data_IF_285624860259
#
_entry.id   IF_285624860259
#
_cell.length_a   1.000
_cell.length_b   1.000
_cell.length_c   1.000
_cell.angle_alpha   90.00
_cell.angle_beta   90.00
_cell.angle_gamma   90.00
#
_symmetry.space_group_name_H-M   'P 1'
#
loop_
_entity.id
_entity.type
_entity.pdbx_description
1 polymer ?
#
# COMPACT_ATOMS: atom_id res chain seq x y z
N UNK A 1 -9.05 2.10 12.52
CA UNK A 1 -7.43 2.22 11.93
C UNK A 1 -7.48 2.65 10.52
N UNK A 2 -6.43 3.68 10.47
CA UNK A 2 -6.71 4.33 9.25
C UNK A 2 -5.45 3.68 8.18
N UNK A 3 -5.75 3.81 6.80
CA UNK A 3 -5.05 3.30 6.50
C UNK A 3 -4.75 3.99 4.69
N UNK A 4 -3.28 4.16 4.66
CA UNK A 4 -2.92 4.80 3.55
C UNK A 4 -2.76 4.12 2.57
N UNK A 5 -3.40 4.77 0.67
CA UNK A 5 -2.87 3.66 -0.05
C UNK A 5 -1.97 4.65 -1.06
N UNK A 6 -1.50 4.03 -2.10
CA UNK A 6 -0.76 4.43 -3.00
C UNK A 6 -0.65 3.50 -4.29
N UNK A 7 -0.34 4.11 -5.39
CA UNK A 7 -0.46 3.03 -6.54
C UNK A 7 0.19 4.01 -8.28
N UNK A 8 0.69 3.63 -8.99
CA UNK A 8 1.20 4.33 -10.11
C UNK A 8 -0.08 3.87 -11.33
N UNK A 9 -0.33 4.35 -12.58
CA UNK A 9 -1.17 3.73 -13.39
C UNK A 9 -1.63 2.45 -13.53
N UNK A 10 -0.69 1.51 -13.48
CA UNK A 10 -0.90 0.29 -13.07
C UNK A 10 -1.55 -0.28 -12.18
N UNK A 11 -1.52 0.16 -10.72
CA UNK A 11 -1.98 -0.51 -10.09
C UNK A 11 -3.91 0.17 -9.49
N UNK A 12 -4.21 1.45 -10.45
CA UNK A 12 -4.90 2.24 -10.01
C UNK A 12 -6.60 1.75 -9.88
N UNK A 13 -6.98 0.62 -10.58
CA UNK A 13 -8.14 -0.19 -10.51
C UNK A 13 -8.63 -0.64 -9.43
N UNK A 14 -7.18 -1.69 -9.41
CA UNK A 14 -6.62 -2.34 -8.19
C UNK A 14 -7.19 -1.40 -6.64
N UNK A 15 -6.40 -0.10 -6.76
CA UNK A 15 -6.52 0.78 -5.73
C UNK A 15 -8.22 0.86 -5.40
N UNK A 16 -8.56 1.39 -6.74
CA UNK A 16 -9.89 1.72 -6.54
C UNK A 16 -11.24 0.40 -5.77
N UNK A 17 -10.93 -0.73 -6.29
CA UNK A 17 -11.53 -1.68 -5.45
C UNK A 17 -11.33 -1.73 -3.84
N UNK A 18 -9.96 -1.64 -3.69
CA UNK A 18 -9.51 -1.73 -2.19
C UNK A 18 -9.55 -1.32 -1.47
N UNK A 19 -10.48 0.37 -1.91
CA UNK A 19 -10.42 1.43 -1.14
C UNK A 19 -12.18 1.09 -1.00
N UNK A 20 -12.94 0.45 -2.02
CA UNK A 20 -14.34 0.54 -1.29
C UNK A 20 -14.11 -0.66 -0.79
N UNK A 21 -13.62 -1.77 -0.63
CA UNK A 21 -13.70 -2.70 0.12
C UNK A 21 -13.55 -2.45 1.32
N UNK A 22 -12.43 -2.23 1.93
CA UNK A 22 -11.52 -1.61 3.00
C UNK A 22 -12.77 -0.49 3.72
N UNK A 23 -13.07 0.75 3.05
CA UNK A 23 -14.31 1.18 3.34
C UNK A 23 -15.35 0.71 3.93
N UNK A 24 -16.00 -0.01 3.56
CA UNK A 24 -17.03 -1.09 3.85
C UNK A 24 -16.96 -1.97 4.94
N UNK A 25 -15.84 -2.60 5.42
CA UNK A 25 -15.13 -3.10 6.35
C UNK A 25 -14.53 -2.09 7.73
N UNK A 26 -14.68 -1.11 7.54
CA UNK A 26 -14.49 0.11 8.74
C UNK A 26 -13.40 0.81 8.31
N UNK A 27 -12.20 0.55 7.83
CA UNK A 27 -11.53 1.24 7.85
C UNK A 27 -11.12 2.97 7.16
N UNK A 28 -10.60 3.82 7.65
CA UNK A 28 -10.44 5.21 7.01
C UNK A 28 -9.32 5.36 6.23
N UNK A 29 -9.91 4.94 5.01
CA UNK A 29 -8.57 4.66 3.59
C UNK A 29 -8.41 6.40 2.96
N UNK A 30 -7.39 6.85 3.37
CA UNK A 30 -6.41 8.29 2.67
C UNK A 30 -5.57 7.36 1.46
N UNK A 31 -6.59 8.38 0.46
CA UNK A 31 -5.86 8.03 -1.02
C UNK A 31 -4.87 8.98 -1.15
N UNK A 32 -3.37 8.71 -1.71
CA UNK A 32 -2.38 9.40 -1.99
C UNK A 32 -2.09 9.14 -3.38
N UNK A 33 -2.82 9.06 -3.94
CA UNK A 33 -3.53 9.00 -5.77
C UNK A 33 -2.60 8.16 -5.97
N UNK A 34 -2.50 7.89 -7.76
CA UNK A 34 -2.94 9.00 -8.34
C UNK A 34 -4.65 9.08 -8.77
N UNK A 35 -4.99 10.39 -8.54
CA UNK A 35 -6.32 10.51 -8.83
C UNK A 35 -7.18 10.08 -10.02
N UNK A 36 -6.58 9.99 -11.24
CA UNK A 36 -6.77 9.83 -12.48
C UNK A 36 -5.83 8.81 -13.16
N UNK A 37 -6.40 8.34 -14.01
CA UNK A 37 -5.48 7.32 -14.50
C UNK A 37 -4.73 8.04 -15.84
N UNK A 38 -3.02 8.21 -15.88
CA UNK A 38 -2.05 8.54 -16.51
C UNK A 38 -0.80 7.84 -16.61
N UNK A 39 -0.92 7.20 -18.02
CA UNK A 39 0.06 5.77 -18.20
C UNK A 39 1.45 6.36 -18.26
N UNK A 40 1.80 7.49 -18.37
CA UNK A 40 2.90 8.00 -18.01
C UNK A 40 3.65 8.49 -16.66
N UNK A 41 2.53 8.30 -15.20
CA UNK A 41 2.79 8.75 -13.98
C UNK A 41 3.95 7.96 -13.89
N UNK A 42 4.34 8.34 -12.63
CA UNK A 42 5.53 7.43 -12.00
C UNK A 42 5.35 7.41 -10.33
N UNK A 43 5.51 6.24 -9.93
CA UNK A 43 5.17 5.65 -8.89
C UNK A 43 5.96 6.23 -7.35
N UNK A 44 6.97 6.97 -7.49
CA UNK A 44 7.98 6.98 -6.42
C UNK A 44 6.82 8.26 -5.80
N UNK A 45 6.47 9.45 -6.04
CA UNK A 45 6.21 10.21 -5.05
C UNK A 45 5.04 9.75 -4.49
N UNK A 46 4.09 9.06 -5.13
CA UNK A 46 2.90 8.38 -4.33
C UNK A 46 2.89 7.56 -3.51
N UNK A 47 3.65 6.28 -3.65
CA UNK A 47 4.21 5.84 -2.29
C UNK A 47 5.03 6.39 -1.23
N UNK A 48 6.12 7.48 -1.61
CA UNK A 48 6.47 8.26 -0.75
C UNK A 48 5.56 8.84 0.41
N UNK A 49 4.56 9.26 -0.40
CA UNK A 49 3.64 9.83 0.65
C UNK A 49 2.53 9.07 1.20
N UNK A 50 2.59 7.83 0.73
CA UNK A 50 1.51 7.46 1.81
C UNK A 50 2.67 6.72 3.12
N UNK A 51 3.66 6.32 2.85
CA UNK A 51 5.01 6.27 3.78
C UNK A 51 4.67 7.07 4.92
N UNK A 52 5.27 8.35 4.59
CA UNK A 52 5.08 9.68 4.99
C UNK A 52 3.46 9.68 5.56
N UNK A 53 2.73 9.55 5.48
CA UNK A 53 1.61 9.26 6.19
C UNK A 53 1.51 8.55 7.04
N UNK A 54 1.78 7.82 6.90
CA UNK A 54 2.05 6.23 7.93
C UNK A 54 2.77 6.55 9.08
N UNK A 55 3.55 7.27 8.55
CA UNK A 55 5.07 7.27 9.39
C UNK A 55 4.46 8.58 10.70
N UNK A 56 3.82 9.70 9.89
CA UNK A 56 3.08 10.83 10.56
C UNK A 56 2.22 10.60 11.61
N UNK A 57 1.37 9.52 11.37
CA UNK A 57 0.24 8.88 12.34
C UNK A 57 0.78 8.32 13.55
N UNK A 58 1.88 7.43 13.36
CA UNK A 58 2.48 6.93 13.86
C UNK A 58 3.55 7.28 15.60
N UNK A 59 3.77 8.25 14.53
CA UNK A 59 4.83 9.28 15.55
C UNK A 59 3.66 10.39 16.75
N UNK A 60 2.41 10.20 15.87
CA UNK A 60 0.80 10.97 16.82
C UNK A 60 0.43 10.06 17.47
N UNK A 61 0.69 9.07 17.82
CA UNK A 61 0.09 7.69 17.95
C UNK A 61 -1.12 6.82 18.06
N UNK A 62 -1.39 7.56 16.55
CA UNK A 62 -2.12 6.89 15.89
C UNK A 62 -1.42 5.15 15.16
N UNK A 63 -3.07 4.48 15.42
CA UNK A 63 -2.93 3.42 14.77
C UNK A 63 -3.22 3.23 13.12
N UNK A 64 -2.21 2.95 11.96
CA UNK A 64 -2.02 3.38 10.99
C UNK A 64 -1.00 2.75 10.11
N UNK A 65 -1.47 2.32 8.99
CA UNK A 65 -0.90 0.71 7.82
C UNK A 65 -0.68 1.06 6.45
N UNK A 66 0.11 1.09 5.96
CA UNK A 66 -0.20 1.57 4.22
C UNK A 66 -0.27 0.44 3.46
N UNK A 67 -0.67 0.26 2.26
CA UNK A 67 -0.64 0.03 0.79
C UNK A 67 -0.06 0.69 -0.42
N UNK A 68 0.64 -0.11 -0.37
CA UNK A 68 1.58 0.81 -2.18
C UNK A 68 1.29 -0.60 -2.89
N UNK A 69 0.83 0.13 -4.20
CA UNK A 69 0.37 -0.82 -5.68
C UNK A 69 1.33 -0.34 -6.86
N UNK A 70 1.37 -1.71 -7.49
CA UNK A 70 2.20 -1.29 -9.23
C UNK A 70 2.08 -2.41 -9.77
N UNK A 71 2.76 -2.72 -10.87
CA UNK A 71 2.50 -3.88 -11.54
C UNK A 71 2.76 -5.10 -10.99
N UNK A 72 4.13 -5.12 -10.08
CA UNK A 72 4.88 -6.38 -9.39
C UNK A 72 5.10 -5.60 -8.01
N UNK A 73 5.01 -4.30 -7.70
CA UNK A 73 5.25 -4.21 -6.45
C UNK A 73 6.45 -3.91 -5.66
N UNK A 74 7.25 -3.87 -6.49
CA UNK A 74 8.99 -4.29 -6.22
C UNK A 74 9.58 -2.59 -5.93
N UNK A 75 9.11 -1.81 -6.87
CA UNK A 75 9.75 -0.32 -7.09
C UNK A 75 9.10 0.16 -6.14
N UNK A 76 7.55 0.31 -5.71
CA UNK A 76 6.62 1.01 -4.73
C UNK A 76 7.21 0.19 -3.04
N UNK A 77 7.51 -0.89 -3.82
CA UNK A 77 8.02 -1.53 -1.76
C UNK A 77 9.88 -0.32 -1.86
N UNK A 78 10.33 -0.48 -2.77
CA UNK A 78 11.73 0.49 -2.53
C UNK A 78 11.68 1.80 -2.51
N UNK A 79 10.40 2.28 -3.04
CA UNK A 79 9.93 3.78 -2.60
C UNK A 79 9.90 3.85 -1.27
N UNK A 80 8.57 3.36 -0.92
CA UNK A 80 7.99 3.22 0.41
C UNK A 80 9.18 3.20 1.90
N UNK A 81 10.45 2.78 1.44
CA UNK A 81 11.36 1.91 2.43
C UNK A 81 12.57 3.01 2.38
N UNK A 82 12.39 4.03 1.29
CA UNK A 82 13.27 5.20 1.33
C UNK A 82 12.82 6.30 2.57
N UNK A 83 11.84 5.78 2.99
CA UNK A 83 11.46 6.66 4.56
C UNK A 83 11.79 6.22 5.65
N UNK A 84 12.87 6.63 6.24
CA UNK A 84 13.09 6.66 7.50
C UNK A 84 12.36 6.12 8.37
N UNK A 85 12.19 4.95 9.10
CA UNK A 85 11.23 4.11 10.25
C UNK A 85 10.08 3.13 9.97
N UNK A 86 10.12 3.02 8.39
CA UNK A 86 9.40 2.37 7.32
C UNK A 86 9.89 1.18 6.87
N UNK A 87 9.26 0.20 7.09
CA UNK A 87 9.15 -1.32 6.85
C UNK A 87 8.17 -1.78 5.68
N UNK A 88 8.47 -1.60 4.57
CA UNK A 88 7.59 -2.03 3.39
C UNK A 88 7.58 -3.24 3.13
N UNK A 89 7.23 -4.30 3.06
CA UNK A 89 7.42 -5.89 2.58
C UNK A 89 6.40 -5.63 1.09
N UNK A 90 7.17 -6.67 0.13
CA UNK A 90 6.33 -6.90 -0.83
C UNK A 90 5.91 -8.28 -0.42
N UNK A 91 4.20 -8.69 -0.69
CA UNK A 91 3.70 -9.60 -0.19
C UNK A 91 3.18 -10.77 -1.48
N UNK A 92 3.07 -11.42 -1.73
CA UNK A 92 3.14 -12.53 -2.55
C UNK A 92 1.71 -13.52 -2.47
N UNK A 93 1.76 -13.47 -0.81
CA UNK A 93 0.45 -14.35 -0.31
C UNK A 93 0.13 -14.09 1.14
N UNK A 94 -1.19 -14.44 1.52
CA UNK A 94 -1.57 -14.35 2.69
C UNK A 94 -0.33 -14.70 3.55
N UNK A 95 0.53 -15.66 3.62
CA UNK A 95 1.21 -15.95 4.27
C UNK A 95 2.49 -15.60 4.45
N UNK A 96 3.02 -14.80 3.72
CA UNK A 96 4.17 -13.87 3.49
C UNK A 96 4.14 -12.88 4.30
N UNK A 97 2.56 -12.12 3.42
CA UNK A 97 2.12 -11.02 4.14
C UNK A 97 2.11 -10.60 5.79
N UNK A 98 1.23 -12.10 6.55
CA UNK A 98 1.19 -12.05 7.75
C UNK A 98 2.45 -11.88 8.36
N UNK A 99 3.67 -13.15 7.68
CA UNK A 99 4.87 -13.06 8.32
C UNK A 99 5.45 -11.68 8.09
N UNK A 100 5.45 -10.83 7.37
CA UNK A 100 5.93 -9.22 7.56
C UNK A 100 5.44 -8.55 8.46
N UNK A 101 4.24 -8.62 9.19
CA UNK A 101 3.78 -7.92 10.05
C UNK A 101 4.20 -8.83 11.30
N UNK A 102 4.31 -10.27 11.90
CA UNK A 102 4.75 -10.45 12.49
C UNK A 102 5.66 -10.73 13.37
N UNK A 103 6.94 -10.92 12.39
CA UNK A 103 8.45 -11.30 12.24
C UNK A 103 8.90 -10.08 12.20
N UNK A 104 8.54 -8.55 11.55
CA UNK A 104 9.47 -7.88 10.55
C UNK A 104 8.78 -6.38 11.25
N UNK A 105 7.41 -6.58 11.83
CA UNK A 105 7.02 -5.29 12.10
C UNK A 105 6.29 -4.22 11.21
N UNK A 106 6.64 -4.46 9.49
CA UNK A 106 6.31 -3.95 8.31
C UNK A 106 4.78 -3.48 8.80
N UNK A 107 5.13 -1.84 8.52
CA UNK A 107 3.71 -1.06 8.71
C UNK A 107 3.49 -0.74 7.29
N UNK A 108 3.92 -0.81 6.10
CA UNK A 108 3.34 -1.01 4.52
C UNK A 108 3.50 -2.32 4.07
N UNK A 109 2.48 -2.92 3.15
CA UNK A 109 2.44 -3.98 2.50
C UNK A 109 2.85 -3.47 1.11
N UNK A 110 3.41 -3.78 -0.06
CA UNK A 110 3.34 -3.56 -1.52
C UNK A 110 2.77 -5.23 -2.22
N UNK A 111 1.85 -4.81 -3.24
CA UNK A 111 1.32 -5.72 -4.08
C UNK A 111 1.38 -5.96 -5.23
N UNK A 112 1.83 -6.44 -6.25
CA UNK A 112 1.95 -6.23 -7.61
C UNK A 112 0.45 -6.35 -7.79
N UNK A 113 0.00 -5.84 -8.80
CA UNK A 113 -1.29 -5.56 -9.53
C UNK A 113 -1.77 -6.45 -10.45
N UNK A 114 -0.45 -6.37 -11.20
CA UNK A 114 -0.78 -7.81 -12.42
C UNK A 114 -0.10 -8.89 -12.09
N UNK A 115 0.35 -9.13 -10.91
CA UNK A 115 0.39 -10.66 -10.06
C UNK A 115 -0.94 -11.33 -9.51
N UNK A 116 -1.31 -10.59 -9.49
CA UNK A 116 -2.58 -11.32 -8.33
C UNK A 116 -4.15 -10.54 -9.15
N UNK A 117 -4.60 -11.42 -8.73
CA UNK A 117 -6.23 -11.19 -8.52
C UNK A 117 -7.05 -10.47 -7.83
N UNK A 118 -7.93 -9.06 -8.35
CA UNK A 118 -8.76 -8.27 -7.04
C UNK A 118 -8.93 -8.97 -5.70
N UNK A 119 -9.54 -10.03 -6.13
CA UNK A 119 -10.12 -11.23 -4.71
C UNK A 119 -8.42 -12.00 -4.25
N UNK A 120 -7.61 -11.81 -4.64
CA UNK A 120 -6.46 -12.28 -3.85
C UNK A 120 -5.12 -11.43 -3.32
N UNK A 121 -5.33 -10.21 -4.03
CA UNK A 121 -4.93 -9.06 -3.61
C UNK A 121 -5.40 -8.51 -2.27
N UNK A 122 -7.01 -8.47 -2.17
CA UNK A 122 -7.56 -8.30 -1.07
C UNK A 122 -6.97 -9.35 0.15
N UNK A 123 -7.13 -10.20 -0.38
CA UNK A 123 -6.61 -11.42 0.86
C UNK A 123 -5.22 -11.02 1.66
N UNK A 124 -4.50 -10.71 0.44
CA UNK A 124 -3.00 -10.46 1.37
C UNK A 124 -3.25 -9.02 1.85
N UNK A 125 -3.95 -8.29 1.76
CA UNK A 125 -4.08 -7.34 2.31
C UNK A 125 -5.16 -7.33 3.75
#
# INVERSE_FOLDING_TARGET
MRVHIATDHAGLELSHYLIESLTAEGYEMIDHGPADYDPLDDYPSFCINAALGVKRDREAGLDSLGIVLGGSGNGEQMAANKVDGIRAALAWNHDTAALAREHNNAQVVAVGGRQHSKEEALEII
#
